data_IF_935095816089
#
_entry.id   IF_935095816089
#
_cell.length_a   1.000
_cell.length_b   1.000
_cell.length_c   1.000
_cell.angle_alpha   90.00
_cell.angle_beta   90.00
_cell.angle_gamma   90.00
#
_symmetry.space_group_name_H-M   'P 1'
#
loop_
_entity.id
_entity.type
_entity.pdbx_description
1 polymer ?
#
# COMPACT_ATOMS: atom_id res chain seq x y z
N UNK A 1 -18.35 4.94 -3.76
CA UNK A 1 -17.42 5.58 -2.62
C UNK A 1 -17.09 4.41 -1.70
N UNK A 2 -15.57 4.64 -1.69
CA UNK A 2 -14.60 3.99 -0.82
C UNK A 2 -15.18 3.41 0.11
N UNK A 3 -16.10 3.94 1.16
CA UNK A 3 -16.51 3.17 2.40
C UNK A 3 -17.34 1.70 1.81
N UNK A 4 -18.15 2.03 1.10
CA UNK A 4 -18.96 1.23 0.64
C UNK A 4 -18.46 -0.13 -0.04
N UNK A 5 -16.78 0.32 -1.05
CA UNK A 5 -16.48 -1.31 -0.97
C UNK A 5 -15.60 -1.76 0.17
N UNK A 6 -14.93 -1.25 0.83
CA UNK A 6 -14.48 -1.48 2.35
C UNK A 6 -15.93 -2.53 2.88
N UNK A 7 -16.73 -2.05 3.37
CA UNK A 7 -17.63 -2.81 3.93
C UNK A 7 -18.11 -3.94 3.26
N UNK A 8 -18.19 -4.35 1.85
CA UNK A 8 -18.58 -5.52 1.01
C UNK A 8 -17.47 -6.12 1.20
N UNK A 9 -15.70 -5.82 1.49
CA UNK A 9 -15.18 -6.91 2.13
C UNK A 9 -14.61 -7.07 3.62
N UNK A 10 -15.81 -6.78 4.42
CA UNK A 10 -15.79 -6.75 5.78
C UNK A 10 -15.29 -6.13 6.26
N UNK A 11 -15.03 -5.05 5.97
CA UNK A 11 -14.38 -3.90 6.58
C UNK A 11 -15.63 -3.12 7.73
N UNK A 12 -15.74 -2.48 8.90
CA UNK A 12 -16.58 -1.74 9.79
C UNK A 12 -15.50 -0.67 10.59
N UNK A 13 -16.49 0.25 10.38
CA UNK A 13 -16.40 1.90 10.93
C UNK A 13 -15.26 2.73 9.94
N UNK A 14 -15.54 2.93 8.69
CA UNK A 14 -14.41 3.12 8.14
C UNK A 14 -14.89 4.96 8.10
N UNK A 15 -13.85 5.08 8.49
CA UNK A 15 -13.17 6.95 8.12
C UNK A 15 -12.43 7.35 7.84
N UNK A 16 -12.40 8.57 7.98
CA UNK A 16 -10.54 9.27 7.93
C UNK A 16 -9.81 9.16 6.00
N UNK A 17 -10.88 9.12 4.92
CA UNK A 17 -10.90 8.31 3.54
C UNK A 17 -10.02 9.52 3.76
N UNK A 18 -8.44 9.58 2.66
CA UNK A 18 -7.93 10.49 2.15
C UNK A 18 -7.13 9.95 0.72
N UNK A 19 -6.59 10.65 -0.14
CA UNK A 19 -6.00 10.32 -1.16
C UNK A 19 -4.83 10.69 -1.48
N UNK A 20 -3.28 10.55 -1.00
CA UNK A 20 -2.48 10.64 -1.11
C UNK A 20 -1.87 9.40 -1.13
N UNK A 21 -0.21 9.79 -1.96
CA UNK A 21 0.68 8.89 -2.95
C UNK A 21 0.10 8.13 -3.89
N UNK A 22 -0.99 8.46 -4.15
CA UNK A 22 -1.54 7.56 -5.95
C UNK A 22 -2.84 6.51 -5.23
N UNK A 23 -2.98 6.92 -4.27
CA UNK A 23 -3.71 5.32 -3.06
C UNK A 23 -5.15 6.33 -2.76
N UNK A 24 -5.92 5.73 -2.00
CA UNK A 24 -7.10 5.82 -1.22
C UNK A 24 -6.35 5.15 0.39
N UNK A 25 -6.01 6.10 1.14
CA UNK A 25 -6.22 5.31 2.46
C UNK A 25 -7.24 6.01 3.61
N UNK A 26 -7.76 4.92 4.12
CA UNK A 26 -9.28 5.04 5.29
C UNK A 26 -8.36 4.19 6.63
N UNK A 27 -9.03 4.72 7.64
CA UNK A 27 -9.08 3.66 8.48
C UNK A 27 -10.12 3.24 8.92
N UNK A 28 -10.23 2.14 9.27
CA UNK A 28 -11.04 1.15 9.39
C UNK A 28 -11.04 0.16 10.60
N UNK A 29 -11.57 -1.37 10.66
CA UNK A 29 -11.79 -2.19 11.85
C UNK A 29 -12.12 -3.61 11.04
N UNK A 30 -11.38 -4.19 10.53
CA UNK A 30 -11.05 -5.65 10.31
C UNK A 30 -12.11 -6.63 10.61
N UNK A 31 -12.34 -7.56 10.14
CA UNK A 31 -13.97 -8.36 10.27
C UNK A 31 -12.95 -9.27 12.17
N UNK A 32 -11.68 -8.87 12.03
CA UNK A 32 -11.19 -9.61 13.71
C UNK A 32 -11.21 -8.68 14.55
N UNK A 33 -11.79 -7.51 14.49
CA UNK A 33 -11.90 -6.46 15.49
C UNK A 33 -10.59 -5.43 15.56
N UNK A 34 -9.94 -5.66 15.01
CA UNK A 34 -8.77 -4.76 14.36
C UNK A 34 -8.91 -3.59 14.54
N UNK A 35 -8.66 -2.42 14.56
CA UNK A 35 -8.41 -1.16 14.07
C UNK A 35 -7.03 -1.04 12.78
N UNK A 36 -7.51 -0.81 11.66
CA UNK A 36 -6.54 -1.02 10.39
C UNK A 36 -6.56 0.08 9.65
N UNK A 37 -5.05 0.38 8.91
CA UNK A 37 -5.16 1.57 7.89
C UNK A 37 -5.52 0.53 6.36
N UNK A 38 -6.19 1.32 5.83
CA UNK A 38 -6.30 0.23 4.38
C UNK A 38 -6.29 1.15 3.37
N UNK A 39 -5.64 0.94 1.96
CA UNK A 39 -5.31 1.26 1.20
C UNK A 39 -5.97 1.06 -0.28
N UNK A 40 -6.37 1.93 -1.27
CA UNK A 40 -6.83 1.09 -1.82
C UNK A 40 -6.58 1.90 -3.14
N UNK A 41 -6.38 0.98 -4.49
CA UNK A 41 -6.03 1.26 -5.39
C UNK A 41 -7.32 2.30 -6.88
N UNK A 42 -6.89 3.64 -6.88
CA UNK A 42 -8.08 3.85 -7.58
C UNK A 42 -8.33 3.70 -8.73
N UNK A 43 -7.44 2.45 -9.90
CA UNK A 43 -7.87 2.38 -10.75
C UNK A 43 -8.48 1.05 -10.73
N UNK A 44 -7.69 -0.27 -9.71
CA UNK A 44 -8.53 -1.25 -9.85
C UNK A 44 -9.00 -1.60 -8.80
N UNK A 45 -9.62 -1.03 -7.69
CA UNK A 45 -10.31 -1.28 -6.73
C UNK A 45 -9.62 -1.94 -5.59
N UNK A 46 -8.55 -2.19 -6.47
CA UNK A 46 -8.02 -3.39 -4.81
C UNK A 46 -7.70 -2.67 -3.59
N UNK A 47 -7.79 -3.33 -2.72
CA UNK A 47 -7.51 -3.18 -1.16
C UNK A 47 -6.45 -3.91 -0.21
N UNK A 48 -5.69 -3.10 -0.26
CA UNK A 48 -4.47 -3.62 1.04
C UNK A 48 -4.90 -3.11 2.40
N UNK A 49 -4.76 -4.44 3.16
CA UNK A 49 -4.85 -3.95 5.10
C UNK A 49 -4.37 -4.95 5.26
N UNK A 50 -4.38 -5.25 6.85
CA UNK A 50 -3.32 -5.93 7.58
C UNK A 50 -3.43 -7.45 7.29
N UNK A 51 -4.30 -7.91 6.46
CA UNK A 51 -4.85 -9.37 6.17
C UNK A 51 -4.16 -9.64 4.64
N UNK A 52 -3.56 -8.45 3.96
CA UNK A 52 -2.66 -8.60 3.21
C UNK A 52 -1.28 -9.21 2.86
N UNK A 53 -0.94 -10.16 2.44
CA UNK A 53 0.64 -10.84 2.74
C UNK A 53 1.00 -10.64 1.57
N UNK A 54 2.54 -10.74 1.43
CA UNK A 54 3.22 -9.88 0.17
C UNK A 54 3.79 -11.39 0.06
N UNK A 55 3.39 -11.75 -1.72
CA UNK A 55 4.42 -12.54 -2.65
C UNK A 55 5.63 -12.66 -3.05
N UNK A 56 5.89 -10.98 -2.81
CA UNK A 56 7.40 -10.06 -2.78
C UNK A 56 8.11 -10.27 -1.90
N UNK A 57 9.63 -10.97 -1.85
CA UNK A 57 9.85 -10.03 -0.52
C UNK A 57 10.90 -8.81 -0.86
N UNK A 58 11.34 -8.26 0.29
CA UNK A 58 12.40 -7.30 0.23
C UNK A 58 13.14 -7.16 -1.05
N UNK A 59 13.99 -8.06 -1.37
CA UNK A 59 14.87 -8.15 -2.15
C UNK A 59 14.30 -8.07 -3.78
N UNK A 60 13.17 -8.99 -3.50
CA UNK A 60 12.29 -8.46 -4.97
C UNK A 60 11.54 -6.97 -5.47
N UNK A 61 11.51 -6.77 -4.08
CA UNK A 61 10.67 -4.98 -4.42
C UNK A 61 11.75 -4.40 -4.82
N UNK A 62 13.06 -4.12 -4.60
CA UNK A 62 14.35 -3.76 -4.25
C UNK A 62 14.41 -4.00 -5.68
N UNK A 63 14.32 -4.90 -6.58
CA UNK A 63 14.74 -5.07 -7.70
C UNK A 63 14.03 -4.86 -9.00
N UNK A 64 12.78 -4.29 -8.53
CA UNK A 64 11.61 -4.02 -9.33
C UNK A 64 11.47 -3.08 -9.28
N UNK A 65 12.08 -1.72 -8.78
CA UNK A 65 12.41 -0.54 -8.46
C UNK A 65 13.64 -0.14 -8.79
N UNK A 66 14.72 -0.95 -8.72
CA UNK A 66 15.64 -0.60 -9.19
C UNK A 66 15.47 -0.73 -11.16
N UNK A 67 14.80 -1.80 -11.63
CA UNK A 67 14.49 -1.98 -12.75
C UNK A 67 13.52 -0.80 -13.72
N UNK A 68 12.52 -0.42 -12.36
CA UNK A 68 11.48 0.75 -12.98
C UNK A 68 12.47 2.15 -12.45
N UNK A 69 14.04 2.93 -12.52
CA UNK A 69 14.55 3.48 -12.76
C UNK A 69 15.06 4.27 -11.75
N UNK A 70 14.20 3.63 -10.16
CA UNK A 70 14.42 4.42 -9.09
C UNK A 70 16.05 4.04 -8.59
N UNK A 71 16.65 4.76 -7.99
CA UNK A 71 18.42 5.16 -7.42
C UNK A 71 17.63 4.87 -5.98
N UNK A 72 18.90 4.57 -5.07
CA UNK A 72 19.38 4.63 -3.88
C UNK A 72 18.12 4.19 -3.21
N UNK A 73 17.34 2.61 -3.28
CA UNK A 73 16.33 2.39 -2.98
C UNK A 73 16.59 1.35 -1.45
N UNK A 74 16.02 1.78 -0.65
CA UNK A 74 16.61 2.15 1.19
C UNK A 74 15.28 1.77 1.70
N UNK A 75 15.17 1.56 3.30
CA UNK A 75 13.95 1.82 3.99
C UNK A 75 12.76 0.82 4.00
N UNK A 76 13.38 -0.46 3.03
CA UNK A 76 11.82 -1.24 2.46
C UNK A 76 11.07 -1.93 3.68
N UNK A 77 9.87 -1.61 4.12
CA UNK A 77 9.13 -2.11 4.88
C UNK A 77 7.52 -2.57 4.10
N UNK A 78 7.16 -3.78 4.52
CA UNK A 78 5.84 -4.54 4.44
C UNK A 78 4.95 -4.17 5.75
N UNK A 79 4.07 -3.24 5.27
CA UNK A 79 3.18 -2.12 6.08
C UNK A 79 1.80 -2.20 5.65
N UNK A 80 0.79 -2.32 6.51
CA UNK A 80 -0.29 -1.81 6.26
C UNK A 80 -1.09 -2.61 4.93
N UNK A 81 -0.23 -3.79 4.27
CA UNK A 81 -0.70 -4.58 3.06
C UNK A 81 0.28 -4.14 1.56
N UNK A 82 1.38 -2.50 1.89
CA UNK A 82 1.59 -2.55 1.33
C UNK A 82 3.37 -2.42 1.39
N UNK A 83 4.26 -2.48 -0.07
CA UNK A 83 5.57 -2.11 0.32
C UNK A 83 5.93 -0.56 0.43
N UNK A 84 6.34 0.08 1.48
CA UNK A 84 6.97 1.44 1.66
C UNK A 84 8.57 1.20 1.38
N UNK A 85 8.69 2.03 0.58
CA UNK A 85 10.38 2.23 0.05
C UNK A 85 10.69 3.98 0.09
N UNK A 86 11.98 4.00 0.44
CA UNK A 86 12.63 5.33 0.60
C UNK A 86 13.52 5.11 -1.00
N UNK A 87 13.49 5.76 -1.64
CA UNK A 87 13.86 5.82 -3.11
C UNK A 87 14.28 7.16 -3.72
N UNK A 88 15.51 7.79 -4.80
CA UNK A 88 15.74 8.64 -5.75
C UNK A 88 15.14 8.34 -7.41
N UNK A 89 14.39 9.19 -7.93
CA UNK A 89 14.44 9.52 -8.94
C UNK A 89 14.57 11.09 -9.75
N UNK A 90 15.40 11.21 -10.91
CA UNK A 90 16.13 12.00 -11.56
C UNK A 90 16.65 13.39 -10.14
N UNK A 91 17.45 12.63 -9.07
CA UNK A 91 17.49 13.15 -7.98
C UNK A 91 17.04 13.86 -6.96
N UNK A 92 15.65 13.56 -7.06
CA UNK A 92 14.68 13.86 -6.32
C UNK A 92 13.99 12.78 -4.96
N UNK A 93 14.28 12.84 -3.63
CA UNK A 93 13.52 11.99 -2.81
C UNK A 93 12.47 11.76 -2.93
N UNK A 94 11.83 10.25 -3.38
CA UNK A 94 10.58 9.96 -3.23
C UNK A 94 10.32 8.65 -1.99
N UNK A 95 9.07 8.89 -1.77
CA UNK A 95 8.24 7.41 -0.59
C UNK A 95 7.88 7.14 -1.82
N UNK A 96 7.72 5.63 -2.13
CA UNK A 96 6.96 4.80 -2.87
C UNK A 96 6.38 3.45 -2.11
N UNK A 97 4.99 3.71 -2.66
CA UNK A 97 4.34 2.51 -2.30
C UNK A 97 3.98 1.09 -3.25
N UNK A 98 4.24 0.14 -2.86
CA UNK A 98 4.31 -0.73 -4.29
C UNK A 98 3.18 -1.49 -4.05
N UNK A 99 2.98 -2.62 -4.78
CA UNK A 99 1.83 -3.71 -4.35
C UNK A 99 2.45 -5.00 -4.14
N UNK A 100 2.28 -5.50 -3.38
CA UNK A 100 3.03 -6.75 -2.84
C UNK A 100 2.98 -7.88 -3.90
N UNK A 101 1.79 -8.11 -4.46
CA UNK A 101 1.82 -9.19 -5.68
C UNK A 101 2.89 -8.65 -6.72
N UNK A 102 2.50 -7.96 -7.56
CA UNK A 102 2.91 -7.48 -8.66
C UNK A 102 4.29 -6.38 -8.62
N UNK A 103 4.57 -5.54 -7.52
CA UNK A 103 5.83 -4.72 -7.44
C UNK A 103 5.99 -3.89 -8.54
#
# INVERSE_FOLDING_TARGET
EITSMLTAKGYTKVHDVKFEHGVWKADARSGDGKDVDVHIDPLTGRVYGDQTTSKLSEADVRAALSTGGYADVHDLKFKDGLWKADAKRNGQKVELHVDPEDG
#
